data_IF_493036736356
#
_entry.id   IF_493036736356
#
_cell.length_a   1.000
_cell.length_b   1.000
_cell.length_c   1.000
_cell.angle_alpha   90.00
_cell.angle_beta   90.00
_cell.angle_gamma   90.00
#
_symmetry.space_group_name_H-M   'P 1'
#
loop_
_entity.id
_entity.type
_entity.pdbx_description
1 polymer ?
#
# COMPACT_ATOMS: atom_id res chain seq x y z
N UNK A 1 5.91 -8.63 6.00
CA UNK A 1 6.55 -8.71 4.65
C UNK A 1 6.02 -9.86 4.04
N UNK A 2 4.37 -9.41 3.48
CA UNK A 2 3.61 -10.61 2.68
C UNK A 2 4.37 -11.49 1.88
N UNK A 3 4.09 -13.02 1.95
CA UNK A 3 4.46 -13.77 1.18
C UNK A 3 3.25 -13.87 0.08
N UNK A 4 3.15 -15.33 -0.84
CA UNK A 4 2.36 -15.53 -1.67
C UNK A 4 0.97 -16.27 -1.08
N UNK A 5 1.08 -16.11 0.29
CA UNK A 5 -0.07 -16.25 1.10
C UNK A 5 -0.51 -15.58 1.81
N UNK A 6 -1.82 -15.32 2.24
CA UNK A 6 -2.20 -14.15 3.53
C UNK A 6 -2.68 -15.59 4.60
N UNK A 7 -2.06 -14.82 5.33
CA UNK A 7 -2.81 -15.63 7.16
C UNK A 7 -4.76 -15.35 7.15
N UNK A 8 -4.89 -16.53 7.61
CA UNK A 8 -6.56 -16.36 7.37
C UNK A 8 -6.91 -15.48 8.76
N UNK A 9 -6.64 -15.47 9.44
CA UNK A 9 -6.71 -14.45 10.83
C UNK A 9 -7.01 -12.93 9.91
N UNK A 10 -6.50 -12.60 8.79
CA UNK A 10 -6.53 -11.19 8.25
C UNK A 10 -7.65 -11.33 7.89
N UNK A 11 -8.54 -12.16 7.62
CA UNK A 11 -9.67 -12.41 6.52
C UNK A 11 -10.73 -11.30 7.43
N UNK A 12 -11.57 -11.56 8.66
CA UNK A 12 -12.42 -10.35 8.70
C UNK A 12 -11.86 -8.55 8.49
N UNK A 13 -10.74 -8.44 8.55
CA UNK A 13 -9.84 -7.21 8.31
C UNK A 13 -10.19 -6.79 6.43
N UNK A 14 -9.70 -7.88 6.10
CA UNK A 14 -10.12 -7.92 4.57
C UNK A 14 -11.14 -7.68 3.96
N UNK A 15 -12.48 -8.25 4.61
CA UNK A 15 -13.24 -8.54 4.10
C UNK A 15 -14.59 -7.12 4.68
N UNK A 16 -13.29 -6.42 5.25
CA UNK A 16 -14.47 -5.42 5.90
C UNK A 16 -15.94 -6.32 7.47
N UNK A 17 -15.60 -6.99 7.73
CA UNK A 17 -16.75 -7.66 8.38
C UNK A 17 -16.35 -6.67 10.08
N UNK A 18 -16.99 -5.76 10.04
CA UNK A 18 -17.56 -4.65 10.92
C UNK A 18 -18.86 -4.91 11.50
N UNK A 19 -18.66 -5.27 12.70
CA UNK A 19 -20.49 -5.32 13.49
C UNK A 19 -20.33 -3.94 14.21
N UNK A 20 -21.84 -3.54 14.00
CA UNK A 20 -21.95 -2.46 14.87
C UNK A 20 -22.49 -2.94 16.27
N UNK A 21 -21.34 -2.21 17.08
CA UNK A 21 -21.63 -2.37 18.65
C UNK A 21 -21.80 -1.20 19.35
N UNK A 22 -23.07 -0.53 19.74
CA UNK A 22 -23.75 0.37 20.03
C UNK A 22 -23.41 1.00 19.42
N UNK A 23 -22.78 2.66 19.89
CA UNK A 23 -22.88 3.65 18.56
C UNK A 23 -21.30 3.45 17.47
N UNK A 24 -20.60 2.38 18.21
CA UNK A 24 -19.03 2.22 17.17
C UNK A 24 -19.34 0.82 15.99
N UNK A 25 -18.01 0.40 15.97
CA UNK A 25 -17.83 -0.79 15.39
C UNK A 25 -16.95 -1.35 16.09
N UNK A 26 -17.00 -3.03 15.82
CA UNK A 26 -16.17 -4.11 16.66
C UNK A 26 -15.69 -4.64 15.70
N UNK A 27 -14.66 -5.58 15.44
CA UNK A 27 -14.06 -6.64 14.60
C UNK A 27 -13.25 -7.72 15.09
N UNK A 28 -13.85 -8.68 15.21
CA UNK A 28 -13.76 -10.20 15.37
C UNK A 28 -12.28 -10.59 14.61
N UNK A 29 -11.08 -10.44 15.59
CA UNK A 29 -9.78 -11.15 14.76
C UNK A 29 -9.30 -12.07 16.25
N UNK A 30 -9.56 -13.70 15.17
CA UNK A 30 -9.17 -14.75 16.01
C UNK A 30 -10.37 -15.08 17.16
N UNK A 31 -10.23 -15.49 18.25
CA UNK A 31 -11.22 -15.44 19.51
C UNK A 31 -11.38 -13.74 20.23
N UNK A 32 -10.30 -12.88 19.81
CA UNK A 32 -10.76 -11.37 20.44
C UNK A 32 -11.79 -10.47 19.98
N UNK A 33 -12.37 -9.67 20.03
CA UNK A 33 -13.37 -8.39 19.71
C UNK A 33 -12.67 -7.20 20.12
N UNK A 34 -12.01 -6.51 19.02
CA UNK A 34 -11.76 -5.03 18.82
C UNK A 34 -12.82 -4.39 18.20
N UNK A 35 -12.29 -2.91 18.81
CA UNK A 35 -12.84 -2.01 18.60
C UNK A 35 -12.46 -1.56 17.39
N UNK A 36 -13.32 -1.19 16.30
CA UNK A 36 -13.21 -0.51 14.85
C UNK A 36 -12.91 1.11 14.97
N UNK A 37 -11.82 1.28 14.08
CA UNK A 37 -12.06 2.99 14.40
C UNK A 37 -12.01 3.24 13.12
N UNK A 38 -13.10 4.59 12.17
CA UNK A 38 -12.67 4.68 10.87
C UNK A 38 -11.94 5.50 10.32
N UNK A 39 -10.98 5.82 11.64
CA UNK A 39 -9.79 6.37 10.68
C UNK A 39 -8.27 5.41 10.88
N UNK A 40 -8.91 4.04 10.82
CA UNK A 40 -7.89 2.82 10.70
C UNK A 40 -8.03 2.79 8.93
N UNK A 41 -6.21 2.55 9.14
CA UNK A 41 -5.89 2.14 7.44
C UNK A 41 -5.00 0.65 7.44
N UNK A 42 -5.19 -0.27 6.40
CA UNK A 42 -4.79 -1.43 6.70
C UNK A 42 -3.61 -1.56 5.51
N UNK A 43 -2.28 -1.51 5.58
CA UNK A 43 -1.49 -1.77 4.46
C UNK A 43 -0.85 -2.95 4.65
N UNK A 44 -0.76 -3.55 3.61
CA UNK A 44 0.63 -4.49 3.35
C UNK A 44 1.20 -4.38 2.29
N UNK A 45 2.98 -4.92 2.52
CA UNK A 45 3.34 -5.18 1.98
C UNK A 45 4.69 -6.05 1.59
N UNK A 46 4.96 -6.13 0.53
CA UNK A 46 5.75 -7.28 -0.55
C UNK A 46 6.61 -7.02 -0.79
N UNK A 47 8.15 -7.51 -0.84
CA UNK A 47 9.20 -7.53 -1.47
C UNK A 47 9.37 -8.41 -2.39
N UNK A 48 8.82 -9.49 -2.76
CA UNK A 48 8.77 -10.04 -3.64
C UNK A 48 8.72 -9.18 -5.32
N UNK A 49 9.75 -9.77 -6.36
CA UNK A 49 9.61 -9.72 -7.40
C UNK A 49 8.02 -10.21 -8.16
N UNK A 50 7.35 -9.22 -8.42
CA UNK A 50 6.30 -9.65 -9.73
C UNK A 50 5.73 -10.91 -9.25
N UNK A 51 4.43 -10.86 -7.35
CA UNK A 51 3.94 -11.91 -7.06
C UNK A 51 2.70 -12.42 -7.48
N UNK A 52 2.90 -13.41 -7.62
CA UNK A 52 1.24 -13.93 -8.41
C UNK A 52 0.14 -14.19 -7.03
N UNK A 53 -0.54 -13.37 -7.04
CA UNK A 53 -1.31 -13.88 -6.01
C UNK A 53 -2.89 -14.52 -6.53
N UNK A 54 -3.61 -15.03 -6.04
CA UNK A 54 -4.45 -16.16 -6.00
C UNK A 54 -6.04 -15.34 -6.62
N UNK A 55 -6.53 -15.81 -7.91
CA UNK A 55 -7.84 -14.66 -7.59
C UNK A 55 -8.54 -14.15 -6.61
N UNK A 56 -8.80 -15.22 -5.60
CA UNK A 56 -9.20 -14.98 -4.19
C UNK A 56 -8.64 -13.61 -3.67
N UNK A 57 -7.54 -13.56 -3.37
CA UNK A 57 -6.97 -12.35 -3.05
C UNK A 57 -6.86 -11.37 -3.57
N UNK A 58 -6.78 -11.35 -4.88
CA UNK A 58 -6.89 -10.46 -5.89
C UNK A 58 -8.27 -9.51 -5.57
N UNK A 59 -9.00 -10.20 -5.27
CA UNK A 59 -10.51 -9.23 -5.02
C UNK A 59 -11.12 -9.12 -3.95
N UNK A 60 -9.86 -9.39 -2.79
CA UNK A 60 -9.77 -8.72 -1.48
C UNK A 60 -9.21 -7.48 -1.29
N UNK A 61 -8.29 -7.64 -2.16
CA UNK A 61 -7.14 -6.21 -1.81
C UNK A 61 -6.88 -5.65 -3.09
N UNK A 62 -6.52 -4.39 -2.77
CA UNK A 62 -6.31 -3.74 -4.35
C UNK A 62 -4.49 -3.54 -4.36
N UNK A 63 -4.03 -4.43 -5.09
CA UNK A 63 -2.50 -4.45 -5.44
C UNK A 63 -1.90 -3.07 -5.87
N UNK A 64 -0.90 -2.26 -5.48
CA UNK A 64 -0.68 -1.45 -5.89
C UNK A 64 1.43 -2.13 -6.04
N UNK A 65 1.30 -1.45 -7.43
CA UNK A 65 2.64 -1.88 -7.97
C UNK A 65 3.68 -0.79 -7.82
N UNK A 66 4.65 -0.83 -6.58
CA UNK A 66 5.89 -0.19 -6.55
C UNK A 66 7.15 -0.56 -7.56
N UNK A 67 6.96 -1.22 -8.55
CA UNK A 67 8.26 -1.93 -9.19
C UNK A 67 8.93 -0.46 -9.73
N UNK A 68 10.00 0.12 -9.82
CA UNK A 68 10.96 0.86 -10.10
C UNK A 68 10.97 0.41 -11.74
N UNK A 69 10.76 0.86 -12.90
CA UNK A 69 10.66 0.83 -13.91
C UNK A 69 12.37 1.50 -14.57
N UNK A 70 13.19 0.63 -15.31
CA UNK A 70 14.37 1.73 -15.77
C UNK A 70 14.43 2.74 -16.39
N UNK A 71 13.39 3.18 -16.79
CA UNK A 71 12.90 4.76 -17.37
C UNK A 71 12.94 5.29 -16.63
N UNK A 72 11.57 5.15 -15.54
CA UNK A 72 11.32 5.85 -14.60
C UNK A 72 12.28 6.14 -13.47
N UNK A 73 13.63 5.17 -12.66
CA UNK A 73 14.63 5.51 -12.28
C UNK A 73 15.62 6.15 -13.12
N UNK A 74 16.19 6.63 -14.10
CA UNK A 74 16.43 6.95 -15.14
C UNK A 74 16.53 8.62 -15.16
N UNK A 75 14.50 8.88 -14.90
CA UNK A 75 14.14 10.05 -14.94
C UNK A 75 14.68 10.35 -13.58
N UNK A 76 14.41 9.78 -12.50
CA UNK A 76 14.48 10.39 -11.36
C UNK A 76 15.88 10.69 -10.92
N UNK A 77 16.96 9.74 -11.37
CA UNK A 77 18.22 10.41 -11.58
C UNK A 77 18.80 11.18 -11.60
N UNK A 78 17.95 11.75 -13.01
CA UNK A 78 18.18 12.87 -14.39
C UNK A 78 17.99 13.98 -13.77
N UNK A 79 16.59 13.76 -12.81
CA UNK A 79 16.42 15.25 -11.79
C UNK A 79 17.58 15.53 -10.97
N UNK A 80 17.90 14.38 -9.97
CA UNK A 80 18.97 14.42 -8.93
C UNK A 80 20.06 15.33 -9.43
N UNK A 81 20.65 14.80 -10.66
CA UNK A 81 21.71 15.56 -10.82
C UNK A 81 21.62 17.17 -11.34
N UNK A 82 20.60 17.40 -12.42
CA UNK A 82 20.10 18.29 -12.94
C UNK A 82 19.88 19.51 -11.76
N UNK A 83 19.53 19.00 -10.85
CA UNK A 83 19.27 19.67 -9.41
C UNK A 83 20.61 19.87 -8.93
N UNK A 84 21.53 19.25 -8.68
CA UNK A 84 22.70 19.33 -8.25
C UNK A 84 24.20 20.38 -9.48
N UNK A 85 23.84 19.79 -10.44
CA UNK A 85 24.82 20.65 -11.12
C UNK A 85 24.42 22.14 -12.01
N UNK A 86 23.02 21.74 -12.31
CA UNK A 86 22.22 23.03 -13.05
C UNK A 86 20.97 23.79 -11.86
N UNK A 87 21.38 23.62 -11.07
CA UNK A 87 19.83 24.19 -10.14
C UNK A 87 19.12 25.64 -10.93
N UNK A 88 20.18 26.03 -11.88
CA UNK A 88 19.41 27.28 -12.50
C UNK A 88 18.43 27.20 -13.38
N UNK A 89 18.87 25.67 -13.85
CA UNK A 89 17.42 25.13 -14.46
C UNK A 89 16.40 24.57 -14.09
N UNK A 90 16.83 24.32 -12.59
CA UNK A 90 15.35 23.60 -11.85
C UNK A 90 14.23 24.54 -11.42
N UNK A 91 15.35 26.13 -11.03
CA UNK A 91 14.29 26.93 -10.60
C UNK A 91 13.49 27.66 -11.89
N UNK A 92 14.21 27.27 -13.14
CA UNK A 92 13.08 27.76 -14.19
C UNK A 92 11.96 26.51 -14.44
N UNK A 93 12.17 25.35 -13.97
CA UNK A 93 11.38 24.75 -14.16
C UNK A 93 9.99 24.80 -13.44
N UNK A 94 10.29 25.32 -11.88
CA UNK A 94 9.72 25.37 -10.63
C UNK A 94 9.20 26.59 -11.14
N UNK A 95 9.07 27.61 -11.42
CA UNK A 95 8.15 28.80 -11.58
C UNK A 95 7.07 29.28 -13.26
N UNK A 96 7.31 27.59 -13.47
CA UNK A 96 6.38 27.07 -14.86
C UNK A 96 5.38 25.99 -14.12
#
# INVERSE_FOLDING_TARGET
NIGLSLDPALEPILQQQKVRDGSGFTIKLGDKSITYADTFKFFMTTTLPNPHYSPETSVKVTLLNFAITPTGLEDQMLGIVVAKERPDLEEQKSQL
#
